data_IF_545510692409
#
_entry.id   IF_545510692409
#
_cell.length_a   1.000
_cell.length_b   1.000
_cell.length_c   1.000
_cell.angle_alpha   90.00
_cell.angle_beta   90.00
_cell.angle_gamma   90.00
#
_symmetry.space_group_name_H-M   'P 1'
#
loop_
_entity.id
_entity.type
_entity.pdbx_description
1 polymer ?
#
# COMPACT_ATOMS: atom_id res chain seq x y z
N UNK A 1 -1.64 -24.84 0.93
CA UNK A 1 -0.45 -24.55 1.01
C UNK A 1 -0.42 -22.90 2.03
N UNK A 2 -0.93 -22.62 3.49
CA UNK A 2 -0.50 -21.38 3.65
C UNK A 2 0.87 -20.99 3.96
N UNK A 3 1.07 -19.81 3.41
CA UNK A 3 2.36 -19.22 3.94
C UNK A 3 2.20 -18.03 4.41
N UNK A 4 3.46 -17.53 5.41
CA UNK A 4 3.59 -16.09 6.53
C UNK A 4 4.58 -16.11 5.87
N UNK A 5 5.01 -14.78 5.41
CA UNK A 5 6.16 -14.14 4.93
C UNK A 5 7.41 -14.49 6.17
N UNK A 6 7.07 -14.01 7.08
CA UNK A 6 8.09 -13.98 8.43
C UNK A 6 8.56 -15.44 8.95
N UNK A 7 8.04 -16.35 7.79
CA UNK A 7 8.37 -17.72 8.46
C UNK A 7 9.14 -18.42 6.77
N UNK A 8 9.19 -17.52 5.87
CA UNK A 8 9.47 -17.91 4.96
C UNK A 8 11.57 -17.89 4.89
N UNK A 9 11.83 -19.36 4.58
CA UNK A 9 13.39 -18.76 4.34
C UNK A 9 13.56 -17.72 2.68
N UNK A 10 14.35 -17.16 3.24
CA UNK A 10 15.23 -16.56 1.74
C UNK A 10 15.02 -16.80 0.33
N UNK A 11 15.22 -18.59 0.29
CA UNK A 11 15.16 -19.50 -0.89
C UNK A 11 13.82 -18.98 -1.36
N UNK A 12 12.79 -19.70 -0.07
CA UNK A 12 11.46 -19.74 -0.70
C UNK A 12 10.67 -17.78 -1.16
N UNK A 13 11.22 -16.92 -0.11
CA UNK A 13 11.07 -15.60 -0.46
C UNK A 13 11.19 -15.05 -2.41
N UNK A 14 12.62 -15.64 -2.08
CA UNK A 14 13.08 -15.45 -3.90
C UNK A 14 12.18 -16.09 -4.66
N UNK A 15 11.82 -17.76 -4.88
CA UNK A 15 10.82 -18.31 -5.73
C UNK A 15 9.31 -17.05 -5.42
N UNK A 16 8.72 -17.53 -4.31
CA UNK A 16 7.66 -16.43 -4.40
C UNK A 16 7.62 -15.12 -5.36
N UNK A 17 8.70 -14.43 -5.07
CA UNK A 17 9.04 -12.97 -5.08
C UNK A 17 9.24 -13.40 -7.05
N UNK A 18 9.16 -14.39 -7.34
CA UNK A 18 9.31 -14.40 -8.89
C UNK A 18 8.24 -14.86 -9.54
N UNK A 19 7.01 -15.19 -8.68
CA UNK A 19 5.96 -15.64 -9.22
C UNK A 19 4.76 -14.73 -9.73
N UNK A 20 4.44 -14.44 -11.33
CA UNK A 20 3.00 -13.80 -11.04
C UNK A 20 2.43 -13.75 -10.95
N UNK A 21 1.76 -15.26 -10.23
CA UNK A 21 -0.09 -15.88 -10.27
C UNK A 21 -0.73 -14.94 -9.16
N UNK A 22 -0.39 -14.04 -7.74
CA UNK A 22 -0.91 -12.90 -6.92
C UNK A 22 0.22 -11.78 -7.06
N UNK A 23 -0.26 -10.80 -7.32
CA UNK A 23 0.57 -9.41 -7.57
C UNK A 23 0.84 -9.02 -6.49
N UNK A 24 -0.02 -8.81 -5.23
CA UNK A 24 0.56 -8.16 -4.16
C UNK A 24 1.10 -9.26 -3.29
N UNK A 25 0.88 -10.23 -3.41
CA UNK A 25 1.66 -11.62 -2.59
C UNK A 25 2.98 -11.03 -3.39
N UNK A 26 3.13 -11.52 -4.51
CA UNK A 26 4.79 -11.25 -4.63
C UNK A 26 5.75 -10.08 -4.69
N UNK A 27 4.99 -8.93 -4.70
CA UNK A 27 5.65 -7.47 -4.08
C UNK A 27 5.64 -7.47 -3.13
N UNK A 28 4.98 -8.19 -2.10
CA UNK A 28 4.71 -8.19 -0.58
C UNK A 28 6.23 -9.12 -0.33
N UNK A 29 6.47 -10.20 -0.88
CA UNK A 29 7.56 -11.02 -1.16
C UNK A 29 8.58 -10.60 -1.68
N UNK A 30 8.52 -10.00 -2.33
CA UNK A 30 10.09 -9.09 -3.33
C UNK A 30 10.63 -7.61 -1.79
N UNK A 31 9.53 -6.77 -1.29
CA UNK A 31 10.08 -5.84 -0.67
C UNK A 31 10.73 -6.42 0.54
N UNK A 32 10.31 -7.79 1.21
CA UNK A 32 10.38 -8.72 2.53
C UNK A 32 11.73 -9.50 2.00
N UNK A 33 12.07 -9.81 0.93
CA UNK A 33 13.28 -9.96 0.24
C UNK A 33 14.62 -9.02 0.19
N UNK A 34 14.10 -7.93 0.05
CA UNK A 34 14.95 -6.89 -0.07
C UNK A 34 15.33 -6.48 1.22
N UNK A 35 14.68 -7.29 2.47
CA UNK A 35 14.77 -6.18 3.42
C UNK A 35 14.10 -5.16 3.95
N UNK A 36 13.31 -4.30 3.16
CA UNK A 36 12.32 -3.47 2.98
C UNK A 36 11.84 -3.35 4.61
N UNK A 37 11.22 -2.24 4.56
CA UNK A 37 9.80 -2.58 5.96
C UNK A 37 8.60 -2.29 5.13
N UNK A 38 7.87 -3.25 5.90
CA UNK A 38 6.86 -3.79 5.62
C UNK A 38 6.55 -4.63 6.51
N UNK A 39 4.64 -4.90 6.22
CA UNK A 39 4.08 -5.56 7.72
C UNK A 39 4.11 -6.94 7.41
N UNK A 40 4.34 -7.93 8.00
CA UNK A 40 4.11 -9.57 8.04
C UNK A 40 2.77 -9.73 7.29
N UNK A 41 2.93 -10.80 6.66
CA UNK A 41 1.26 -11.37 6.09
C UNK A 41 1.70 -12.47 4.97
N UNK A 42 -0.18 -13.18 5.44
CA UNK A 42 -0.28 -14.46 5.54
C UNK A 42 -0.93 -14.79 4.09
N UNK A 43 -0.93 -16.00 3.28
CA UNK A 43 -1.07 -15.83 2.07
C UNK A 43 -2.07 -17.22 2.33
N UNK A 44 -3.30 -16.90 2.01
CA UNK A 44 -4.38 -18.33 1.36
C UNK A 44 -4.59 -18.36 -0.27
N UNK A 45 -4.54 -19.43 -0.80
CA UNK A 45 -5.10 -19.77 -2.28
C UNK A 45 -6.69 -20.38 -2.29
N UNK A 46 -6.76 -19.38 -3.62
CA UNK A 46 -8.40 -19.47 -3.39
C UNK A 46 -9.05 -21.17 -3.14
N UNK A 47 -8.36 -21.98 -3.66
CA UNK A 47 -8.81 -23.14 -3.42
C UNK A 47 -8.88 -23.63 -1.86
N UNK A 48 -8.85 -22.64 -0.96
CA UNK A 48 -8.35 -23.31 0.60
C UNK A 48 -9.79 -23.71 1.27
N UNK A 49 -9.72 -24.63 2.07
CA UNK A 49 -11.35 -24.98 2.80
C UNK A 49 -11.26 -23.64 3.87
N UNK A 50 -12.81 -23.67 4.27
CA UNK A 50 -12.55 -22.78 5.65
C UNK A 50 -12.14 -23.23 6.51
N UNK A 51 -11.80 -24.40 6.86
CA UNK A 51 -10.96 -24.77 7.99
C UNK A 51 -9.61 -24.53 7.98
N UNK A 52 -9.35 -24.75 6.67
CA UNK A 52 -7.57 -23.88 6.43
C UNK A 52 -7.32 -22.62 7.10
N UNK A 53 -9.05 -21.80 6.31
CA UNK A 53 -8.81 -20.13 6.82
C UNK A 53 -8.15 -19.98 7.97
N UNK A 54 -9.41 -20.66 9.16
CA UNK A 54 -9.97 -20.49 10.53
C UNK A 54 -8.29 -20.95 11.08
N UNK A 55 -7.76 -21.98 10.70
CA UNK A 55 -6.49 -22.45 11.22
C UNK A 55 -5.08 -21.47 11.16
N UNK A 56 -5.12 -20.51 9.86
CA UNK A 56 -4.50 -19.70 9.26
C UNK A 56 -4.45 -18.15 10.28
N UNK A 57 -6.17 -17.80 10.37
CA UNK A 57 -5.96 -17.19 10.89
C UNK A 57 -5.99 -17.05 12.59
N UNK A 58 -6.03 -18.05 12.91
CA UNK A 58 -5.97 -18.52 14.54
C UNK A 58 -4.35 -18.50 15.05
N UNK A 59 -3.78 -18.88 13.88
CA UNK A 59 -2.05 -19.07 13.98
C UNK A 59 -1.61 -17.48 13.67
N UNK A 60 -1.88 -17.12 12.29
CA UNK A 60 -1.49 -15.45 12.34
C UNK A 60 -2.06 -14.48 13.31
N UNK A 61 -2.99 -14.98 13.47
CA UNK A 61 -3.17 -13.85 15.22
C UNK A 61 -2.63 -13.91 16.40
N UNK A 62 -2.33 -15.09 16.35
CA UNK A 62 -1.50 -15.20 17.36
C UNK A 62 0.03 -15.23 17.30
N UNK A 63 0.39 -14.49 16.41
CA UNK A 63 2.18 -14.66 16.04
C UNK A 63 2.11 -12.78 15.82
N UNK A 64 0.96 -12.15 15.06
CA UNK A 64 1.25 -10.84 15.30
C UNK A 64 0.63 -10.58 16.85
N UNK A 65 0.23 -11.28 17.68
CA UNK A 65 -0.32 -10.69 18.94
C UNK A 65 -1.52 -9.72 18.90
N UNK A 66 -2.31 -10.36 18.42
CA UNK A 66 -3.54 -9.25 17.42
C UNK A 66 -4.52 -9.80 17.50
N UNK A 67 -5.98 -9.50 18.05
CA UNK A 67 -7.46 -9.66 17.50
C UNK A 67 -7.89 -9.08 16.21
N UNK A 68 -7.21 -8.33 15.88
CA UNK A 68 -7.87 -7.29 14.55
C UNK A 68 -6.32 -8.07 13.60
N UNK A 69 -6.99 -8.23 12.08
CA UNK A 69 -6.19 -8.49 10.96
C UNK A 69 -6.75 -7.54 10.17
N UNK A 70 -6.08 -7.14 9.22
CA UNK A 70 -6.06 -6.37 7.81
C UNK A 70 -5.86 -7.39 6.78
N UNK A 71 -7.79 -7.72 6.32
CA UNK A 71 -7.78 -8.45 4.94
C UNK A 71 -7.73 -7.57 3.53
N UNK A 72 -6.97 -8.41 2.68
CA UNK A 72 -6.89 -8.22 1.34
C UNK A 72 -6.96 -9.28 0.71
N UNK A 73 -7.57 -9.22 -0.55
CA UNK A 73 -7.47 -10.21 -1.73
C UNK A 73 -6.73 -9.53 -2.64
N UNK A 74 -5.96 -11.02 -3.65
CA UNK A 74 -5.61 -10.76 -4.17
C UNK A 74 -5.79 -12.16 -6.06
N UNK A 75 -5.24 -11.39 -6.72
CA UNK A 75 -5.66 -12.42 -7.87
C UNK A 75 -6.99 -12.38 -8.70
N UNK A 76 -7.80 -13.02 -9.62
CA UNK A 76 -8.98 -12.97 -9.83
C UNK A 76 -8.97 -12.01 -10.69
N UNK A 77 -10.45 -12.50 -11.90
CA UNK A 77 -11.03 -11.08 -12.77
C UNK A 77 -11.42 -10.22 -11.89
N UNK A 78 -10.97 -9.05 -12.42
CA UNK A 78 -11.48 -7.57 -11.39
C UNK A 78 -13.01 -7.37 -12.20
N UNK A 79 -13.98 -8.35 -11.33
CA UNK A 79 -15.35 -7.84 -10.92
C UNK A 79 -16.15 -6.30 -10.64
N UNK A 80 -16.70 -6.33 -10.70
CA UNK A 80 -17.27 -4.48 -10.51
C UNK A 80 -17.23 -4.13 -8.64
N UNK A 81 -17.40 -5.58 -7.78
CA UNK A 81 -17.48 -5.85 -6.89
C UNK A 81 -16.48 -5.73 -6.19
N UNK A 82 -15.06 -5.37 -6.83
CA UNK A 82 -14.08 -5.27 -6.40
C UNK A 82 -13.77 -4.65 -5.23
N UNK A 83 -13.00 -5.42 -3.83
CA UNK A 83 -12.74 -4.69 -2.54
C UNK A 83 -11.66 -3.67 -2.80
N UNK A 84 -12.21 -2.27 -2.65
CA UNK A 84 -11.22 -0.85 -2.76
C UNK A 84 -10.48 -0.91 -1.56
N UNK A 85 -9.24 -2.19 -1.85
CA UNK A 85 -7.99 -1.88 -0.74
C UNK A 85 -8.40 -2.84 0.56
N UNK A 86 -7.59 -3.14 1.95
CA UNK A 86 -7.96 -3.92 2.84
C UNK A 86 -8.77 -3.42 4.24
N UNK A 87 -9.27 -4.21 4.99
CA UNK A 87 -9.99 -3.91 5.85
C UNK A 87 -9.79 -4.50 7.04
N UNK A 88 -9.57 -3.70 7.95
CA UNK A 88 -9.15 -4.40 9.35
C UNK A 88 -10.50 -4.60 10.06
N UNK A 89 -10.57 -5.92 10.32
CA UNK A 89 -11.51 -6.45 10.90
C UNK A 89 -11.36 -7.18 12.11
N UNK A 90 -12.33 -7.51 13.69
CA UNK A 90 -11.91 -8.67 14.74
C UNK A 90 -12.13 -9.98 13.99
N UNK A 91 -11.14 -10.50 14.75
CA UNK A 91 -11.34 -12.57 14.15
C UNK A 91 -12.12 -12.81 13.97
N UNK A 92 -13.33 -12.75 14.79
CA UNK A 92 -13.88 -13.37 14.67
C UNK A 92 -15.25 -13.07 13.59
N UNK A 93 -14.87 -11.72 13.03
CA UNK A 93 -15.53 -10.83 11.93
C UNK A 93 -14.94 -11.46 10.07
N UNK A 94 -13.82 -12.22 10.34
CA UNK A 94 -13.39 -12.62 8.89
C UNK A 94 -13.44 -13.41 8.08
N UNK A 95 -14.17 -14.71 8.89
CA UNK A 95 -14.39 -16.37 8.52
C UNK A 95 -15.16 -15.78 7.14
N UNK A 96 -16.29 -15.35 7.55
CA UNK A 96 -17.30 -15.11 6.55
C UNK A 96 -16.88 -14.39 5.28
N UNK A 97 -16.20 -12.97 5.52
CA UNK A 97 -16.13 -12.27 4.25
C UNK A 97 -14.54 -12.91 3.82
N UNK A 98 -13.63 -13.34 3.98
CA UNK A 98 -12.33 -13.81 4.01
C UNK A 98 -13.09 -15.40 3.25
N UNK A 99 -14.03 -15.97 3.08
CA UNK A 99 -14.28 -17.10 2.97
C UNK A 99 -15.42 -16.98 1.42
N UNK A 100 -16.06 -15.93 1.45
CA UNK A 100 -16.80 -15.40 0.02
C UNK A 100 -15.77 -14.51 -0.68
N UNK A 101 -14.65 -13.98 -0.58
CA UNK A 101 -13.55 -13.79 -1.52
C UNK A 101 -12.86 -15.12 -1.78
N UNK A 102 -12.54 -16.13 -0.71
CA UNK A 102 -12.10 -17.77 -1.55
C UNK A 102 -12.91 -18.03 -2.47
N UNK A 103 -14.60 -18.03 -2.29
CA UNK A 103 -15.32 -18.65 -3.25
C UNK A 103 -15.34 -17.99 -4.94
N UNK A 104 -14.88 -16.75 -4.69
CA UNK A 104 -15.15 -16.24 -6.01
C UNK A 104 -13.90 -16.20 -6.88
N UNK A 105 -12.94 -17.18 -6.69
CA UNK A 105 -11.52 -17.51 -6.87
C UNK A 105 -10.48 -16.54 -6.92
N UNK A 106 -10.19 -16.08 -5.40
CA UNK A 106 -9.42 -14.91 -5.28
C UNK A 106 -8.43 -15.38 -4.39
N UNK A 107 -7.06 -15.17 -4.42
CA UNK A 107 -6.70 -15.37 -3.19
C UNK A 107 -7.19 -14.40 -1.85
N UNK A 108 -6.87 -14.85 -0.62
CA UNK A 108 -6.88 -13.87 0.58
C UNK A 108 -5.16 -13.87 1.45
N UNK A 109 -5.01 -12.32 1.52
CA UNK A 109 -3.96 -11.91 2.29
C UNK A 109 -4.51 -11.37 3.75
N UNK A 110 -3.87 -11.78 4.85
CA UNK A 110 -3.68 -11.70 6.07
C UNK A 110 -2.96 -10.25 6.67
N UNK A 111 -2.91 -9.54 6.76
CA UNK A 111 -1.84 -8.46 7.09
C UNK A 111 -1.85 -8.18 8.82
N UNK A 112 -0.88 -7.83 9.38
CA UNK A 112 -1.13 -7.10 10.27
C UNK A 112 -2.09 -5.93 10.23
N UNK A 113 -2.55 -5.24 11.41
CA UNK A 113 -3.56 -4.62 11.48
C UNK A 113 -3.38 -2.95 11.66
N UNK A 114 -3.75 -2.27 10.50
CA UNK A 114 -3.65 -0.77 10.41
C UNK A 114 -4.59 -0.50 9.69
N UNK A 115 -5.19 0.91 10.49
CA UNK A 115 -6.05 2.14 9.90
C UNK A 115 -5.77 2.88 8.46
N UNK A 116 -6.00 2.76 7.68
CA UNK A 116 -6.08 3.77 6.71
C UNK A 116 -5.97 5.28 6.83
N UNK A 117 -7.10 5.16 7.79
CA UNK A 117 -7.65 6.86 7.83
C UNK A 117 -6.96 7.39 9.19
N UNK A 118 -6.03 6.93 9.90
CA UNK A 118 -4.77 7.33 10.22
C UNK A 118 -3.53 7.42 9.77
N UNK A 119 -3.18 6.62 9.00
CA UNK A 119 -1.82 7.10 7.86
C UNK A 119 -1.02 8.29 8.31
N UNK A 120 0.36 9.02 8.89
CA UNK A 120 0.22 10.31 9.55
C UNK A 120 0.55 10.65 8.09
N UNK A 121 1.49 9.73 6.91
CA UNK A 121 2.26 10.19 5.59
C UNK A 121 2.18 9.45 4.77
N UNK A 122 1.79 9.19 3.52
CA UNK A 122 1.42 8.31 2.18
C UNK A 122 1.89 8.58 0.90
N UNK A 123 3.07 7.74 1.23
CA UNK A 123 4.30 8.75 -0.16
C UNK A 123 4.38 7.45 -1.59
N UNK A 124 4.50 7.86 -2.39
CA UNK A 124 5.13 6.92 -3.96
C UNK A 124 6.04 7.51 -4.22
N UNK A 125 6.95 6.47 -4.54
CA UNK A 125 8.42 6.73 -5.22
C UNK A 125 8.35 6.27 -6.63
N UNK A 126 8.86 6.87 -7.71
CA UNK A 126 8.67 6.31 -8.71
C UNK A 126 10.44 6.60 -9.15
N UNK A 127 11.04 5.25 -9.68
CA UNK A 127 12.71 5.50 -9.58
C UNK A 127 12.20 5.04 -11.91
N UNK A 128 12.92 5.47 -12.34
CA UNK A 128 13.49 4.98 -13.74
C UNK A 128 14.70 4.91 -13.71
N UNK A 129 15.02 4.06 -15.16
CA UNK A 129 16.38 3.25 -14.79
C UNK A 129 17.32 4.16 -15.05
N UNK A 130 17.23 5.13 -15.52
CA UNK A 130 18.01 6.80 -15.77
C UNK A 130 18.11 7.42 -14.60
N UNK A 131 17.83 6.50 -13.57
CA UNK A 131 18.30 6.98 -12.48
C UNK A 131 17.76 8.66 -11.89
N UNK A 132 16.54 8.51 -12.26
CA UNK A 132 15.65 9.23 -12.02
C UNK A 132 14.60 9.00 -10.90
N UNK A 133 14.25 9.92 -9.46
CA UNK A 133 13.13 9.79 -8.93
C UNK A 133 12.72 10.90 -8.45
N UNK A 134 10.96 10.37 -8.44
CA UNK A 134 10.70 11.48 -7.86
C UNK A 134 9.76 10.64 -6.53
N UNK A 135 9.28 11.32 -6.16
CA UNK A 135 8.59 11.10 -4.71
C UNK A 135 7.17 12.15 -4.67
N UNK A 136 5.87 11.46 -4.42
CA UNK A 136 4.86 12.49 -4.06
C UNK A 136 4.65 11.91 -2.74
N UNK A 137 3.66 13.22 -2.27
CA UNK A 137 3.45 12.97 -0.27
C UNK A 137 2.16 13.13 -0.21
N UNK A 138 1.76 12.76 0.50
CA UNK A 138 -0.02 13.16 1.12
C UNK A 138 0.46 13.26 2.78
N UNK A 139 -0.32 13.91 3.15
CA UNK A 139 -0.14 14.33 4.59
C UNK A 139 -1.44 12.96 5.34
N UNK A 140 -1.38 13.95 6.69
CA UNK A 140 -1.91 12.81 7.73
C UNK A 140 -3.74 12.26 6.78
N UNK A 141 -4.71 11.00 6.96
CA UNK A 141 -5.70 10.69 6.80
C UNK A 141 -6.01 10.33 5.10
N UNK A 142 -5.09 10.17 4.42
CA UNK A 142 -4.73 9.58 2.94
C UNK A 142 -3.91 8.92 2.94
N UNK A 143 -4.76 7.65 2.73
CA UNK A 143 -3.91 6.50 1.87
C UNK A 143 -2.69 6.26 1.01
N UNK A 144 -1.93 5.36 0.65
CA UNK A 144 -0.95 5.32 -0.30
C UNK A 144 -2.15 4.69 -1.87
N UNK A 145 -3.30 4.48 -1.47
CA UNK A 145 -4.28 4.03 -3.06
C UNK A 145 -4.62 5.32 -3.20
N UNK A 146 -4.86 6.44 -2.48
CA UNK A 146 -5.06 7.78 -3.07
C UNK A 146 -4.08 8.16 -4.06
N UNK A 147 -2.36 8.08 -3.97
CA UNK A 147 -2.05 8.72 -5.16
C UNK A 147 -1.97 7.54 -5.89
N UNK A 148 -2.00 5.97 -5.78
CA UNK A 148 -1.46 5.21 -7.05
C UNK A 148 -2.70 5.29 -8.15
N UNK A 149 -4.11 5.88 -7.89
CA UNK A 149 -4.66 6.28 -8.61
C UNK A 149 -5.50 7.41 -9.35
N UNK A 150 -4.59 8.10 -9.00
CA UNK A 150 -4.30 9.39 -9.60
C UNK A 150 -5.90 10.07 -9.11
N UNK A 151 -6.22 9.77 -7.88
CA UNK A 151 -7.49 9.62 -7.09
C UNK A 151 -7.61 10.73 -6.50
N UNK A 152 -6.51 11.80 -5.34
CA UNK A 152 -6.17 12.87 -4.93
C UNK A 152 -4.42 13.50 -5.48
N UNK A 153 -4.52 14.81 -5.71
CA UNK A 153 -3.48 15.01 -6.26
C UNK A 153 -2.47 15.16 -4.90
N UNK A 154 -1.01 15.25 -4.90
CA UNK A 154 -0.10 15.14 -4.11
C UNK A 154 0.02 16.18 -3.50
N UNK A 155 0.18 16.36 -2.11
CA UNK A 155 0.59 17.81 -1.32
C UNK A 155 2.08 18.11 -1.63
N UNK A 156 3.19 17.06 -1.72
CA UNK A 156 4.67 17.21 -1.79
C UNK A 156 4.85 16.61 -3.06
N UNK A 157 5.77 17.16 -3.85
CA UNK A 157 6.46 16.29 -4.97
C UNK A 157 7.69 16.62 -4.74
N UNK A 158 8.46 15.79 -5.13
CA UNK A 158 10.21 15.95 -4.60
C UNK A 158 10.98 15.26 -6.17
N UNK A 159 11.65 15.81 -6.65
CA UNK A 159 13.03 15.37 -7.61
C UNK A 159 14.41 15.36 -7.12
N UNK A 160 14.64 14.19 -7.43
CA UNK A 160 16.09 13.49 -7.17
C UNK A 160 16.66 13.27 -8.50
N UNK A 161 17.35 14.57 -9.16
CA UNK A 161 18.43 13.32 -9.99
C UNK A 161 19.98 12.78 -10.22
N UNK A 162 19.68 11.70 -9.84
CA UNK A 162 20.94 10.78 -9.69
C UNK A 162 21.85 10.49 -10.51
N UNK A 163 21.08 10.48 -12.15
CA UNK A 163 21.75 10.29 -13.39
C UNK A 163 21.95 8.94 -13.45
N UNK A 164 22.23 8.11 -12.33
CA UNK A 164 22.31 6.33 -12.71
C UNK A 164 21.92 6.16 -11.10
N UNK A 165 21.68 4.12 -11.58
CA UNK A 165 21.75 3.89 -10.15
C UNK A 165 22.38 3.20 -9.50
N UNK A 166 23.89 2.94 -10.37
CA UNK A 166 25.17 2.34 -10.36
C UNK A 166 25.81 2.93 -9.09
N UNK A 167 25.53 3.84 -8.34
CA UNK A 167 26.35 4.53 -7.29
C UNK A 167 25.51 5.25 -6.48
N UNK A 168 25.76 4.68 -4.77
CA UNK A 168 24.99 4.93 -4.16
C UNK A 168 25.28 6.67 -3.35
N UNK A 169 24.84 7.38 -2.98
CA UNK A 169 24.65 8.71 -2.67
C UNK A 169 24.28 9.19 -1.38
N UNK A 170 25.24 10.13 -0.70
CA UNK A 170 24.40 10.63 -0.02
C UNK A 170 24.02 12.12 -0.16
N UNK A 171 22.75 11.81 -0.11
CA UNK A 171 21.94 13.21 -0.28
C UNK A 171 21.94 14.16 0.28
N UNK A 172 22.66 15.87 -0.70
CA UNK A 172 22.42 17.24 -0.08
C UNK A 172 21.19 17.53 -0.15
N UNK A 173 20.73 18.59 0.05
CA UNK A 173 19.77 19.34 -0.26
C UNK A 173 19.88 20.12 -1.56
N UNK A 174 21.45 20.67 -2.16
CA UNK A 174 21.17 20.86 -3.84
C UNK A 174 20.53 19.60 -4.74
N UNK A 175 20.80 18.71 -4.33
CA UNK A 175 20.10 17.14 -4.99
C UNK A 175 18.60 17.26 -5.08
N UNK A 176 17.73 17.56 -4.11
CA UNK A 176 16.41 17.54 -3.78
C UNK A 176 15.67 19.19 -4.33
N UNK A 177 14.83 18.95 -5.49
CA UNK A 177 13.73 19.93 -5.37
C UNK A 177 12.46 19.38 -4.59
N UNK A 178 12.47 20.02 -4.08
CA UNK A 178 10.91 20.25 -3.04
C UNK A 178 10.13 21.09 -3.63
N UNK A 179 8.77 20.61 -4.36
CA UNK A 179 7.49 21.42 -4.82
C UNK A 179 6.47 21.01 -4.03
N UNK A 180 5.75 21.68 -2.82
CA UNK A 180 4.39 22.28 -2.50
C UNK A 180 3.12 22.39 -3.83
N UNK A 181 2.26 21.20 -4.04
CA UNK A 181 1.48 21.63 -5.59
C UNK A 181 0.45 22.85 -4.74
N UNK A 182 0.11 23.59 -5.36
CA UNK A 182 -0.80 24.46 -5.28
C UNK A 182 -2.40 23.71 -5.72
N UNK A 183 -2.63 22.74 -4.74
CA UNK A 183 -3.89 22.78 -4.55
C UNK A 183 -4.87 23.01 -3.61
N UNK A 184 -6.04 23.47 -3.44
CA UNK A 184 -6.57 23.47 -2.32
C UNK A 184 -6.56 22.51 -1.30
N UNK A 185 -6.35 22.77 -0.34
CA UNK A 185 -6.74 21.52 0.74
C UNK A 185 -8.59 21.02 0.16
N UNK A 186 -9.21 21.74 0.61
CA UNK A 186 -10.75 21.59 0.68
C UNK A 186 -10.94 20.22 -0.47
N UNK A 187 -10.48 21.20 -1.64
CA UNK A 187 -10.82 20.30 -3.22
C UNK A 187 -10.08 18.39 -2.72
N UNK A 188 -8.60 18.35 -2.32
CA UNK A 188 -8.29 17.28 -2.03
C UNK A 188 -8.98 16.39 -0.91
N UNK A 189 -10.13 16.71 0.04
CA UNK A 189 -10.77 16.20 1.20
C UNK A 189 -11.69 16.00 0.46
N UNK A 190 -12.07 16.75 -0.39
CA UNK A 190 -13.45 16.53 -1.76
C UNK A 190 -13.02 15.15 -2.38
N UNK A 191 -12.02 15.23 -3.13
CA UNK A 191 -11.30 14.14 -3.86
C UNK A 191 -11.59 12.77 -3.11
N UNK A 192 -10.87 12.39 -2.09
CA UNK A 192 -10.58 11.93 -1.00
C UNK A 192 -11.92 11.15 -0.63
N UNK A 193 -12.96 12.16 -0.04
CA UNK A 193 -14.47 11.77 0.61
C UNK A 193 -15.23 11.20 -0.76
N UNK A 194 -15.07 11.93 -1.95
CA UNK A 194 -15.05 11.00 -3.22
C UNK A 194 -15.19 9.60 -3.35
N UNK A 195 -13.77 9.90 -3.20
CA UNK A 195 -13.50 7.92 -3.53
C UNK A 195 -13.98 7.06 -2.24
N UNK A 196 -13.60 7.70 -1.10
CA UNK A 196 -14.16 7.02 0.46
C UNK A 196 -15.99 6.36 0.35
N UNK A 197 -16.77 7.54 -0.29
CA UNK A 197 -18.73 7.43 -0.15
C UNK A 197 -18.63 6.35 -1.16
N UNK A 198 -18.06 6.72 -2.72
CA UNK A 198 -18.59 5.67 -3.79
C UNK A 198 -17.74 4.36 -3.86
N UNK A 199 -17.01 4.18 -3.43
CA UNK A 199 -15.74 3.20 -4.01
C UNK A 199 -15.40 2.40 -2.30
N UNK A 200 -14.87 2.80 -1.67
CA UNK A 200 -14.21 1.73 -0.25
C UNK A 200 -15.26 1.45 0.59
N UNK A 201 -15.75 2.84 1.05
CA UNK A 201 -16.92 2.01 2.09
C UNK A 201 -18.26 1.18 1.89
N UNK A 202 -18.63 1.31 0.49
CA UNK A 202 -19.54 0.41 -0.18
C UNK A 202 -18.80 -1.38 -0.18
N UNK A 203 -17.49 -1.22 -0.61
CA UNK A 203 -16.04 -2.42 -0.71
C UNK A 203 -15.93 -3.21 1.12
N UNK A 204 -16.29 -1.75 1.60
CA UNK A 204 -16.59 -2.72 3.15
C UNK A 204 -17.74 -3.30 3.80
N UNK A 205 -18.72 -3.24 3.09
CA UNK A 205 -20.42 -3.70 3.00
C UNK A 205 -20.87 -2.68 3.90
N UNK A 206 -20.11 -1.29 3.52
CA UNK A 206 -20.98 -0.25 4.60
C UNK A 206 -22.32 0.70 3.64
N UNK A 207 -23.16 0.31 3.71
CA UNK A 207 -24.28 0.99 2.50
C UNK A 207 -24.37 2.71 2.86
N UNK A 208 -23.89 2.86 1.69
CA UNK A 208 -24.02 4.79 1.86
C UNK A 208 -25.14 5.06 1.31
N UNK A 209 -25.69 6.10 2.07
CA UNK A 209 -26.73 7.02 2.08
C UNK A 209 -27.02 8.09 1.25
N UNK A 210 -27.53 8.88 0.38
CA UNK A 210 -27.40 10.43 0.10
C UNK A 210 -26.00 10.65 -0.84
N UNK A 211 -25.62 11.61 -0.49
CA UNK A 211 -23.99 12.07 -1.22
C UNK A 211 -23.05 11.77 -0.87
N UNK A 212 -22.25 10.32 -1.42
CA UNK A 212 -20.91 10.20 -1.03
C UNK A 212 -19.71 10.50 -0.28
N UNK A 213 -19.69 11.61 -0.47
CA UNK A 213 -18.80 12.61 -0.32
C UNK A 213 -19.17 12.96 1.38
N UNK A 214 -20.74 13.17 1.47
CA UNK A 214 -21.01 14.12 2.59
C UNK A 214 -21.42 12.45 3.65
N UNK A 215 -21.64 11.41 3.27
CA UNK A 215 -21.62 10.17 4.19
C UNK A 215 -20.42 9.60 4.39
N UNK A 216 -19.49 9.93 3.39
CA UNK A 216 -18.12 9.38 4.14
C UNK A 216 -17.31 10.60 5.18
N UNK A 217 -17.53 11.63 5.19
CA UNK A 217 -17.25 12.62 5.99
C UNK A 217 -18.01 12.54 7.56
N UNK A 218 -19.21 12.34 7.62
CA UNK A 218 -19.95 11.87 8.34
C UNK A 218 -19.39 10.51 9.37
N UNK A 219 -19.38 9.58 8.58
CA UNK A 219 -18.76 8.07 8.96
C UNK A 219 -17.13 8.03 9.31
N UNK A 220 -16.35 8.58 9.16
CA UNK A 220 -15.59 9.50 9.43
C UNK A 220 -15.18 9.82 10.83
N UNK A 221 -15.64 11.21 10.71
CA UNK A 221 -16.22 12.08 12.21
C UNK A 221 -16.21 11.01 12.81
N UNK A 222 -17.97 10.21 13.34
CA UNK A 222 -18.27 9.46 13.90
C UNK A 222 -17.43 8.41 14.87
N UNK A 223 -16.29 8.05 13.77
CA UNK A 223 -15.30 7.23 14.20
C UNK A 223 -13.96 7.80 14.61
N UNK A 224 -14.03 9.61 14.88
CA UNK A 224 -12.42 9.87 15.58
C UNK A 224 -11.73 10.06 14.40
N UNK A 225 -11.82 9.35 12.83
CA UNK A 225 -10.70 9.80 12.19
C UNK A 225 -11.45 11.39 11.22
N UNK A 226 -9.96 11.81 12.53
CA UNK A 226 -10.29 13.24 12.22
C UNK A 226 -9.14 13.92 11.19
N UNK A 227 -8.22 13.13 10.88
CA UNK A 227 -6.48 13.46 10.77
C UNK A 227 -6.53 14.39 9.37
N UNK A 228 -7.66 14.07 8.53
CA UNK A 228 -7.81 14.48 6.89
C UNK A 228 -8.13 16.13 7.01
N UNK A 229 -9.01 16.80 8.24
CA UNK A 229 -9.03 17.85 8.81
C UNK A 229 -8.29 18.24 9.80
N UNK A 230 -7.07 18.00 10.09
CA UNK A 230 -5.86 18.63 10.65
C UNK A 230 -5.28 19.69 9.62
N UNK A 231 -4.78 20.40 10.68
CA UNK A 231 -3.60 21.36 9.83
C UNK A 231 -2.79 20.80 9.87
N UNK A 232 -1.89 20.16 8.75
CA UNK A 232 -0.77 19.71 8.69
C UNK A 232 0.52 20.39 8.59
N UNK A 233 1.44 20.15 9.54
CA UNK A 233 2.65 21.03 9.52
C UNK A 233 3.73 20.04 9.07
N UNK A 234 4.34 20.22 7.72
CA UNK A 234 5.18 19.52 7.09
C UNK A 234 6.45 19.23 8.06
N UNK A 235 6.53 17.39 8.26
CA UNK A 235 6.99 16.69 9.35
C UNK A 235 8.34 15.86 8.65
N UNK A 236 8.52 15.81 7.75
CA UNK A 236 9.50 14.80 6.82
C UNK A 236 10.88 15.72 6.73
N UNK A 237 11.80 15.05 6.65
CA UNK A 237 13.01 15.34 7.02
C UNK A 237 14.29 15.17 5.76
N UNK A 238 15.37 15.53 5.81
CA UNK A 238 16.54 15.30 4.99
C UNK A 238 16.47 13.96 4.91
N UNK A 239 16.84 13.60 6.58
CA UNK A 239 16.67 12.03 6.66
C UNK A 239 15.79 11.06 6.68
N UNK A 240 14.86 11.27 6.04
CA UNK A 240 13.43 10.24 5.70
C UNK A 240 13.65 10.77 3.87
N UNK A 241 13.95 11.59 3.49
CA UNK A 241 14.58 11.60 1.84
C UNK A 241 15.14 10.77 1.74
N UNK A 242 16.53 10.45 2.84
CA UNK A 242 17.81 9.54 2.14
C UNK A 242 17.51 8.21 2.51
N UNK A 243 16.43 8.19 3.47
CA UNK A 243 15.83 6.58 3.57
C UNK A 243 14.94 6.03 2.22
N UNK A 244 13.83 6.92 1.66
CA UNK A 244 13.34 6.91 0.72
C UNK A 244 14.14 6.69 -0.21
N UNK A 245 15.40 7.43 -0.27
CA UNK A 245 16.16 6.87 -1.32
C UNK A 245 17.18 5.97 -1.42
N UNK A 246 17.72 5.73 -0.08
CA UNK A 246 18.42 3.76 0.10
C UNK A 246 17.05 2.69 -0.50
N UNK A 247 16.09 2.80 -0.04
CA UNK A 247 15.04 1.89 -0.10
C UNK A 247 14.89 2.02 -1.28
N UNK A 248 15.12 2.78 -2.36
CA UNK A 248 14.76 2.94 -3.61
C UNK A 248 15.83 2.81 -4.82
N UNK A 249 17.08 3.27 -4.13
CA UNK A 249 18.13 2.70 -4.58
C UNK A 249 18.64 0.66 -4.32
N UNK A 250 17.81 0.43 -3.68
CA UNK A 250 17.74 -1.30 -3.19
C UNK A 250 17.09 -1.53 -4.36
N UNK A 251 16.02 -1.42 -4.39
CA UNK A 251 14.99 -1.60 -5.62
C UNK A 251 15.63 -1.48 -7.01
N UNK A 252 15.79 -0.43 -7.42
CA UNK A 252 16.44 -0.29 -8.43
C UNK A 252 17.93 -0.93 -8.74
N UNK A 253 18.68 -1.45 -7.66
CA UNK A 253 19.72 -2.18 -7.90
C UNK A 253 19.23 -3.70 -8.29
N UNK A 254 18.48 -4.43 -7.60
CA UNK A 254 18.16 -5.49 -7.36
C UNK A 254 17.00 -5.72 -9.12
N UNK A 255 16.45 -4.63 -9.21
CA UNK A 255 15.72 -4.97 -10.63
C UNK A 255 16.14 -4.67 -11.85
N UNK A 256 17.78 -4.01 -12.16
CA UNK A 256 18.59 -3.65 -13.05
C UNK A 256 18.78 -4.72 -13.41
N UNK A 257 19.50 -5.78 -11.91
CA UNK A 257 20.13 -7.00 -12.57
C UNK A 257 19.37 -8.65 -12.92
N UNK A 258 17.91 -8.06 -12.40
CA UNK A 258 17.31 -9.31 -12.28
C UNK A 258 15.94 -9.08 -13.47
N UNK A 259 15.54 -7.60 -13.60
CA UNK A 259 13.95 -7.53 -14.20
C UNK A 259 14.20 -6.41 -15.29
N UNK A 260 13.31 -7.18 -16.63
CA UNK A 260 13.04 -6.03 -17.80
C UNK A 260 12.63 -4.65 -17.68
N UNK A 261 12.03 -4.07 -16.22
CA UNK A 261 11.74 -3.02 -15.62
C UNK A 261 12.42 -1.55 -16.36
N UNK A 262 11.75 -1.20 -16.71
CA UNK A 262 12.26 0.81 -17.28
C UNK A 262 12.10 1.43 -15.86
N UNK A 263 10.79 1.41 -15.23
CA UNK A 263 10.47 2.10 -14.27
C UNK A 263 10.18 0.87 -13.22
N UNK A 264 10.08 1.83 -12.17
CA UNK A 264 9.42 1.11 -10.74
C UNK A 264 8.52 2.22 -10.01
N UNK A 265 7.58 1.39 -9.18
CA UNK A 265 6.75 2.34 -7.78
C UNK A 265 7.00 1.53 -6.63
N UNK A 266 7.17 2.35 -5.80
CA UNK A 266 7.15 2.14 -4.75
C UNK A 266 5.87 2.40 -3.43
N UNK A 267 5.41 1.97 -3.01
CA UNK A 267 4.02 2.89 -2.27
C UNK A 267 4.26 2.37 -0.80
N UNK A 268 4.03 3.18 0.01
CA UNK A 268 4.63 2.90 1.33
C UNK A 268 3.47 4.20 2.35
N UNK A 269 3.77 4.12 3.88
CA UNK A 269 3.09 5.15 4.54
C UNK A 269 3.91 4.95 6.02
N UNK A 270 3.57 6.32 6.44
CA UNK A 270 4.30 6.22 8.11
C UNK A 270 2.43 5.84 8.71
N UNK A 271 2.70 5.06 9.45
CA UNK A 271 1.25 4.89 10.15
C UNK A 271 1.28 5.49 11.49
N UNK A 272 0.07 5.34 12.24
CA UNK A 272 -0.45 5.95 12.79
C UNK A 272 0.88 5.80 14.36
N UNK A 273 1.24 4.17 14.76
CA UNK A 273 2.07 3.98 15.25
C UNK A 273 3.27 4.35 14.77
N UNK A 274 3.87 5.50 14.11
CA UNK A 274 4.92 5.52 13.49
C UNK A 274 5.85 4.36 12.81
N UNK A 275 5.60 3.83 12.20
CA UNK A 275 6.33 2.39 11.38
C UNK A 275 5.85 2.82 10.43
N UNK A 276 7.01 3.18 9.30
CA UNK A 276 7.19 3.43 8.08
C UNK A 276 7.21 1.71 7.36
N UNK A 277 5.99 1.61 6.25
CA UNK A 277 5.92 0.32 5.22
C UNK A 277 6.20 0.50 4.09
N UNK A 278 6.06 -0.26 3.25
CA UNK A 278 5.85 -0.20 2.03
C UNK A 278 4.72 -1.51 2.08
N UNK A 279 3.61 -0.82 0.75
CA UNK A 279 2.83 -1.80 0.08
C UNK A 279 2.46 -2.55 -0.89
N UNK A 280 3.62 -1.89 -1.40
CA UNK A 280 3.55 -2.86 -3.14
C UNK A 280 4.79 -1.85 -3.87
N UNK A 281 5.18 -2.66 -4.69
CA UNK A 281 6.62 -2.63 -5.71
C UNK A 281 5.97 -2.59 -6.82
N UNK A 282 5.50 -1.98 -8.28
CA UNK A 282 5.48 -2.65 -9.31
C UNK A 282 5.60 -1.53 -10.75
N UNK A 283 6.14 -2.35 -11.36
CA UNK A 283 6.40 -1.88 -12.54
C UNK A 283 5.86 -1.24 -13.60
N UNK A 284 6.43 0.04 -13.22
CA UNK A 284 5.93 1.21 -13.59
C UNK A 284 5.13 1.53 -15.07
N UNK A 285 6.01 0.73 -16.06
CA UNK A 285 5.92 0.67 -17.13
C UNK A 285 4.33 0.09 -17.62
N UNK A 286 3.82 -0.50 -16.82
CA UNK A 286 2.97 -1.80 -16.94
C UNK A 286 1.59 -0.70 -16.20
N UNK A 287 1.60 0.22 -14.85
CA UNK A 287 0.91 0.99 -14.51
C UNK A 287 0.09 2.00 -15.10
N UNK A 288 0.70 2.56 -16.25
CA UNK A 288 0.57 3.59 -16.79
C UNK A 288 -0.04 3.64 -18.38
N UNK A 289 0.08 2.57 -18.53
CA UNK A 289 -0.55 1.91 -20.01
C UNK A 289 -1.94 1.36 -19.48
N UNK A 290 -2.84 3.18 -19.55
CA UNK A 290 -4.24 2.79 -19.93
C UNK A 290 -4.16 1.63 -21.47
N UNK A 291 -4.88 0.33 -20.48
CA UNK A 291 -5.35 0.12 -22.02
C UNK A 291 -6.35 0.90 -23.27
N UNK A 292 -5.75 1.33 -24.56
CA UNK A 292 -6.33 2.18 -25.39
C UNK A 292 -7.61 1.19 -25.75
#
# INVERSE_FOLDING_TARGET
MCLIVSLLTHEELAREAIGFRFPKWHTTCLIHLLGLPSLDVALLPPSASKKELRDLIDRFSAQIESRKILLRSDGGRESGAYAWGGNTLAVGDLVPLAYELLASNRAILLLEPTDRFHNRISVQLLGTVEGNLSIEILGPGYDASDLNRGGVIPQYSIEVRLGTWQEHLTLGLPDIKLRENAVNREERIQQRLKNLGSKILPAMGIPVQGEAERFAEEWLRKRGCNDLWEAWERSFSLGDFQRWYDDAYTVATELTRSRAWRAFVLYGSILSDYRFVYWDVVDGNRKWKRET
#
